data_IF_521127886894
#
_entry.id   IF_521127886894
#
_cell.length_a   1.000
_cell.length_b   1.000
_cell.length_c   1.000
_cell.angle_alpha   90.00
_cell.angle_beta   90.00
_cell.angle_gamma   90.00
#
_symmetry.space_group_name_H-M   'P 1'
#
loop_
_entity.id
_entity.type
_entity.pdbx_description
1 polymer ?
#
# COMPACT_ATOMS: atom_id res chain seq x y z
N UNK A 1 4.74 -10.41 22.01
CA UNK A 1 4.38 -11.70 20.86
C UNK A 1 2.75 -10.39 20.36
N UNK A 2 2.72 -9.17 20.55
CA UNK A 2 1.90 -8.92 19.80
C UNK A 2 1.67 -8.09 18.34
N UNK A 3 2.60 -8.02 17.58
CA UNK A 3 2.97 -7.56 16.28
C UNK A 3 2.33 -8.50 15.15
N UNK A 4 2.21 -9.76 15.51
CA UNK A 4 1.76 -10.83 14.83
C UNK A 4 0.27 -10.85 14.11
N UNK A 5 0.09 -9.61 14.36
CA UNK A 5 -1.87 -9.19 14.26
C UNK A 5 -2.38 -8.12 13.67
N UNK A 6 -1.09 -7.33 13.11
CA UNK A 6 -0.77 -6.20 12.27
C UNK A 6 -0.76 -6.69 11.10
N UNK A 7 -0.69 -6.26 9.97
CA UNK A 7 -0.70 -6.36 8.87
C UNK A 7 -0.59 -5.35 7.96
N UNK A 8 0.58 -4.43 7.58
CA UNK A 8 1.32 -3.56 7.02
C UNK A 8 0.77 -3.27 5.05
N UNK A 9 0.13 -2.13 5.13
CA UNK A 9 -0.08 -2.15 3.53
C UNK A 9 0.66 -1.06 2.50
N UNK A 10 1.75 -1.06 2.48
CA UNK A 10 2.35 -0.10 2.02
C UNK A 10 1.43 0.77 0.13
N UNK A 11 0.99 1.96 0.73
CA UNK A 11 0.11 2.71 -0.74
C UNK A 11 1.18 3.44 -1.11
N UNK A 12 1.71 3.26 -2.21
CA UNK A 12 2.36 4.07 -3.06
C UNK A 12 2.15 5.71 -3.66
N UNK A 13 2.84 6.10 -4.17
CA UNK A 13 1.86 7.02 -4.86
C UNK A 13 1.99 7.04 -6.07
N UNK A 14 2.48 8.13 -7.15
CA UNK A 14 2.47 8.13 -8.77
C UNK A 14 3.44 7.32 -8.95
N UNK A 15 4.18 7.09 -9.45
CA UNK A 15 5.05 5.77 -10.15
C UNK A 15 5.60 5.44 -9.11
N UNK A 16 4.65 4.65 -7.94
CA UNK A 16 4.95 3.82 -7.29
C UNK A 16 6.26 4.25 -6.26
N UNK A 17 6.88 3.27 -5.69
CA UNK A 17 8.53 3.44 -4.66
C UNK A 17 9.36 2.42 -5.26
N UNK A 18 10.50 3.32 -5.81
CA UNK A 18 11.61 2.21 -5.98
C UNK A 18 12.63 1.82 -4.91
N UNK A 19 13.53 1.22 -5.28
CA UNK A 19 14.29 0.10 -4.10
C UNK A 19 14.86 0.86 -3.26
N UNK A 20 15.05 2.49 -3.28
CA UNK A 20 15.85 3.58 -2.29
C UNK A 20 14.78 4.37 -1.83
N UNK A 21 13.53 4.24 -1.92
CA UNK A 21 11.98 4.86 -1.01
C UNK A 21 11.89 4.39 -0.22
N UNK A 22 12.04 5.34 0.60
CA UNK A 22 11.67 4.91 2.07
C UNK A 22 10.06 3.88 2.24
N UNK A 23 9.67 3.80 1.41
CA UNK A 23 8.21 2.43 1.65
C UNK A 23 9.05 1.43 1.38
N UNK A 24 9.99 1.48 -0.14
CA UNK A 24 10.76 -0.02 0.19
C UNK A 24 11.58 -0.75 1.19
N UNK A 25 12.20 0.45 2.30
CA UNK A 25 13.06 0.15 3.10
C UNK A 25 12.41 -0.25 4.14
N UNK A 26 10.95 0.25 4.00
CA UNK A 26 10.01 -0.24 5.44
C UNK A 26 9.39 -1.28 4.95
N UNK A 27 9.06 -1.66 3.50
CA UNK A 27 8.42 -3.04 3.39
C UNK A 27 9.83 -3.68 3.62
N UNK A 28 10.77 -4.03 3.84
CA UNK A 28 11.68 -4.95 3.99
C UNK A 28 11.72 -5.13 5.31
N UNK A 29 11.88 -4.10 6.20
CA UNK A 29 11.87 -4.13 7.57
C UNK A 29 10.62 -4.26 8.40
N UNK A 30 9.50 -4.26 8.24
CA UNK A 30 8.14 -4.39 8.61
C UNK A 30 7.36 -5.75 8.44
N UNK A 31 7.00 -6.46 9.75
CA UNK A 31 6.85 -7.78 9.39
C UNK A 31 5.76 -8.26 8.80
N UNK A 32 5.83 -8.88 7.72
CA UNK A 32 3.56 -8.97 7.17
C UNK A 32 3.86 -7.88 6.37
N UNK A 33 4.79 -7.02 6.00
CA UNK A 33 4.32 -5.78 5.35
C UNK A 33 3.73 -6.44 3.73
N UNK A 34 2.82 -5.82 2.89
CA UNK A 34 2.60 -5.80 1.70
C UNK A 34 2.55 -4.35 0.68
N UNK A 35 2.39 -4.46 -0.48
CA UNK A 35 2.47 -2.97 -0.92
C UNK A 35 0.80 -3.43 -2.00
N UNK A 36 0.40 -2.38 -2.17
CA UNK A 36 -0.39 -2.21 -2.82
C UNK A 36 -0.05 -1.95 -4.84
N UNK A 37 -0.32 -3.12 -5.58
CA UNK A 37 -0.01 -2.95 -6.73
C UNK A 37 -0.97 -2.05 -7.83
N UNK A 38 -1.00 -1.08 -8.86
CA UNK A 38 -1.38 -0.78 -9.60
C UNK A 38 -1.69 -1.76 -10.61
N UNK A 39 -2.72 -0.89 -11.55
CA UNK A 39 -3.00 -1.43 -13.03
C UNK A 39 -1.93 -0.68 -14.01
N UNK A 40 -2.22 0.78 -13.74
CA UNK A 40 -0.89 1.81 -14.81
C UNK A 40 -0.47 2.46 -13.41
N UNK A 41 1.19 2.78 -13.52
CA UNK A 41 1.49 3.75 -12.55
C UNK A 41 2.15 5.19 -12.91
N UNK A 42 1.24 4.95 -14.86
CA UNK A 42 1.95 6.18 -15.30
C UNK A 42 0.42 6.83 -15.73
N UNK A 43 -0.28 6.42 -15.70
CA UNK A 43 -1.58 7.28 -16.12
C UNK A 43 -2.79 6.73 -15.34
N UNK A 44 -2.49 7.30 -13.80
CA UNK A 44 -3.68 6.72 -12.66
C UNK A 44 -4.99 7.41 -12.74
N UNK A 45 -6.03 5.91 -12.88
CA UNK A 45 -7.29 6.12 -12.88
C UNK A 45 -7.98 6.18 -11.29
N UNK A 46 -8.65 6.71 -10.69
CA UNK A 46 -9.43 6.86 -9.07
C UNK A 46 -10.17 5.81 -9.32
N UNK A 47 -11.08 5.41 -9.84
CA UNK A 47 -11.74 4.02 -9.53
C UNK A 47 -10.42 2.11 -9.81
N UNK A 48 -9.69 2.72 -10.58
CA UNK A 48 -8.71 1.39 -10.62
C UNK A 48 -7.97 1.28 -9.35
N UNK A 49 -7.23 2.69 -8.96
CA UNK A 49 -7.00 2.79 -7.59
C UNK A 49 -6.95 2.43 -6.25
N UNK A 50 -8.52 3.00 -6.25
CA UNK A 50 -9.16 2.30 -5.21
C UNK A 50 -9.46 1.07 -4.78
N UNK A 51 -9.87 0.48 -5.98
CA UNK A 51 -10.53 -0.99 -6.61
C UNK A 51 -9.34 -1.83 -6.01
N UNK A 52 -7.87 -1.49 -6.16
CA UNK A 52 -6.76 -2.40 -5.99
C UNK A 52 -6.03 -2.20 -4.46
N UNK A 53 -6.65 -0.58 -3.95
CA UNK A 53 -6.67 -0.74 -2.66
C UNK A 53 -7.46 -1.61 -1.80
N UNK A 54 -8.54 -1.53 -2.26
CA UNK A 54 -9.41 -2.45 -1.48
C UNK A 54 -9.43 -3.81 -1.42
N UNK A 55 -8.94 -3.77 -3.04
CA UNK A 55 -8.62 -5.54 -3.09
C UNK A 55 -7.23 -6.54 -2.04
N UNK A 56 -6.05 -5.53 -2.01
CA UNK A 56 -5.00 -6.09 -0.90
C UNK A 56 -5.76 -5.92 0.18
N UNK A 57 -6.60 -4.49 0.51
CA UNK A 57 -7.39 -4.61 1.96
C UNK A 57 -7.85 -5.80 2.40
N UNK A 58 -8.51 -6.31 1.45
CA UNK A 58 -9.87 -7.77 2.12
C UNK A 58 -8.67 -8.78 1.78
N UNK A 59 -7.50 -8.83 1.01
CA UNK A 59 -6.78 -10.30 1.40
C UNK A 59 -5.95 -10.20 2.59
N UNK A 60 -5.80 -9.40 3.20
CA UNK A 60 -5.37 -8.85 4.30
C UNK A 60 -6.08 -9.71 5.68
N UNK A 61 -5.46 -10.89 6.64
CA UNK A 61 -5.72 -11.22 7.68
C UNK A 61 -6.24 -10.40 8.66
N UNK A 62 -7.17 -9.98 9.51
CA UNK A 62 -6.63 -8.95 10.72
C UNK A 62 -6.46 -7.84 10.44
N UNK A 63 -6.15 -6.86 11.49
CA UNK A 63 -5.86 -5.40 11.26
C UNK A 63 -5.05 -5.15 10.70
N UNK A 64 -5.37 -4.48 9.66
CA UNK A 64 -4.51 -3.57 8.71
C UNK A 64 -4.00 -2.19 9.28
N UNK A 65 -2.95 -1.44 8.74
CA UNK A 65 -2.13 -0.12 9.05
C UNK A 65 -1.92 0.04 7.49
N UNK A 66 -2.87 0.97 6.94
CA UNK A 66 -2.31 1.85 5.49
C UNK A 66 -0.94 2.56 6.14
N UNK A 67 0.09 2.34 4.74
CA UNK A 67 1.15 3.28 4.93
C UNK A 67 0.91 4.00 3.10
N UNK A 68 0.49 5.12 3.43
CA UNK A 68 0.39 5.70 1.95
C UNK A 68 1.11 7.37 1.39
N UNK A 69 1.49 7.30 0.62
CA UNK A 69 2.26 8.13 0.18
C UNK A 69 1.82 9.00 -1.29
N UNK A 70 1.92 10.36 -1.02
CA UNK A 70 1.80 11.40 -2.51
C UNK A 70 0.72 10.76 -2.76
N UNK A 71 -0.21 10.37 -4.05
CA UNK A 71 -1.04 9.97 -4.64
C UNK A 71 -2.06 8.60 -3.81
N UNK A 72 -0.89 8.16 -3.10
CA UNK A 72 -1.49 7.08 -2.53
C UNK A 72 -2.54 7.57 -1.04
N UNK A 73 -1.90 8.82 -0.54
CA UNK A 73 -3.05 9.32 0.50
C UNK A 73 -3.97 10.21 0.14
N UNK A 74 -4.17 10.43 -1.10
CA UNK A 74 -5.49 10.70 -2.08
C UNK A 74 -6.86 9.55 -1.94
N UNK A 75 -6.13 8.38 -2.80
CA UNK A 75 -6.43 7.01 -2.69
C UNK A 75 -7.22 6.44 -1.48
N UNK A 76 -6.51 6.96 -0.38
CA UNK A 76 -6.78 6.38 1.03
C UNK A 76 -8.04 7.01 1.15
N UNK A 77 -8.16 8.03 1.01
CA UNK A 77 -9.14 9.82 1.58
C UNK A 77 -10.21 9.37 0.73
N UNK A 78 -10.37 8.30 -0.76
CA UNK A 78 -11.54 8.13 -1.12
C UNK A 78 -12.54 7.48 -1.00
#
# INVERSE_FOLDING_TARGET
MRSERVRYVLVPGWHGSEDEHWQSHWQRALPNASRVEQRDWVTPRHVDWVAELDREIRRQPGRVVLIAHSLGCVTVAS
#
